data_IF_433442809629
#
_entry.id   IF_433442809629
#
_cell.length_a   1.000
_cell.length_b   1.000
_cell.length_c   1.000
_cell.angle_alpha   90.00
_cell.angle_beta   90.00
_cell.angle_gamma   90.00
#
_symmetry.space_group_name_H-M   'P 1'
#
loop_
_entity.id
_entity.type
_entity.pdbx_description
1 polymer ?
#
# COMPACT_ATOMS: atom_id res chain seq x y z
N UNK A 1 3.70 19.24 22.81
CA UNK A 1 2.99 19.45 22.72
C UNK A 1 1.73 20.25 23.63
N UNK A 2 1.88 21.46 23.07
CA UNK A 2 1.48 23.04 23.84
C UNK A 2 -0.46 22.66 24.62
N UNK A 3 -1.09 22.04 23.84
CA UNK A 3 -2.48 21.94 24.17
C UNK A 3 -2.51 20.55 25.19
N UNK A 4 -2.88 20.95 26.40
CA UNK A 4 -3.29 19.83 27.69
C UNK A 4 -4.17 19.25 27.01
N UNK A 5 -5.43 19.50 26.71
CA UNK A 5 -6.70 18.61 26.21
C UNK A 5 -6.37 17.62 25.09
N UNK A 6 -5.46 17.80 24.17
CA UNK A 6 -5.20 17.23 23.02
C UNK A 6 -3.70 15.75 23.35
N UNK A 7 -2.87 16.33 24.31
CA UNK A 7 -2.33 15.24 25.31
C UNK A 7 -3.12 14.57 26.03
N UNK A 8 -3.65 15.24 26.67
CA UNK A 8 -5.00 13.94 27.28
C UNK A 8 -5.34 13.14 26.82
N UNK A 9 -6.29 13.69 25.49
CA UNK A 9 -6.57 13.12 24.28
C UNK A 9 -6.11 11.39 23.42
N UNK A 10 -4.78 11.86 23.31
CA UNK A 10 -3.48 11.44 22.82
C UNK A 10 -2.91 10.67 23.96
N UNK A 11 -2.76 10.91 25.28
CA UNK A 11 -1.95 9.62 26.05
C UNK A 11 -2.96 9.01 27.13
N UNK A 12 -3.95 9.84 27.36
CA UNK A 12 -4.76 9.39 28.19
C UNK A 12 -5.47 7.94 28.53
N UNK A 13 -5.42 7.43 27.06
CA UNK A 13 -5.60 6.17 27.04
C UNK A 13 -4.65 5.27 26.96
N UNK A 14 -3.40 5.70 26.83
CA UNK A 14 -2.30 4.95 27.13
C UNK A 14 -1.82 4.90 28.22
N UNK A 15 -1.70 6.00 28.92
CA UNK A 15 -1.27 5.30 30.28
C UNK A 15 -2.26 4.93 31.15
N UNK A 16 -3.67 4.74 31.10
CA UNK A 16 -4.07 4.05 31.36
C UNK A 16 -3.69 2.38 31.27
N UNK A 17 -3.53 2.23 29.84
CA UNK A 17 -3.09 0.52 28.89
C UNK A 17 -2.07 -0.01 29.92
N UNK A 18 -1.00 1.12 30.00
CA UNK A 18 0.47 0.78 29.85
C UNK A 18 0.67 -0.02 31.86
N UNK A 19 -0.43 1.00 32.55
CA UNK A 19 -0.48 0.32 34.46
C UNK A 19 -1.58 -1.09 34.17
N UNK A 20 -1.85 -1.57 33.17
CA UNK A 20 -2.61 -2.21 32.70
C UNK A 20 -1.69 -3.85 32.39
N UNK A 21 -1.45 -4.90 33.21
CA UNK A 21 -0.90 -5.95 33.11
C UNK A 21 -1.61 -6.56 31.63
N UNK A 22 -0.75 -6.72 30.96
CA UNK A 22 -1.66 -7.30 29.35
C UNK A 22 -2.48 -8.28 29.47
N UNK A 23 -3.70 -8.09 29.44
CA UNK A 23 -4.37 -9.27 29.21
C UNK A 23 -4.15 -10.42 28.51
N UNK A 24 -4.76 -11.67 29.12
CA UNK A 24 -3.91 -12.99 28.67
C UNK A 24 -4.36 -13.32 27.23
N UNK A 25 -6.06 -12.69 26.87
CA UNK A 25 -6.72 -12.25 25.98
C UNK A 25 -6.11 -11.84 25.42
N UNK A 26 -5.39 -10.73 25.44
CA UNK A 26 -4.54 -10.16 24.49
C UNK A 26 -3.49 -10.49 23.87
N UNK A 27 -2.58 -11.53 24.76
CA UNK A 27 -1.22 -12.30 23.97
C UNK A 27 -2.44 -13.17 22.95
N UNK A 28 -3.24 -14.34 23.85
CA UNK A 28 -3.77 -15.21 22.82
C UNK A 28 -4.14 -14.34 20.97
N UNK A 29 -4.63 -13.64 21.60
CA UNK A 29 -4.90 -12.95 19.97
C UNK A 29 -3.87 -12.03 19.33
N UNK A 30 -2.59 -11.66 19.80
CA UNK A 30 -1.62 -11.49 19.06
C UNK A 30 -1.04 -12.33 18.64
N UNK A 31 -0.89 -13.70 19.22
CA UNK A 31 0.03 -15.01 18.89
C UNK A 31 -0.63 -15.18 17.48
N UNK A 32 -2.00 -15.39 17.31
CA UNK A 32 -2.97 -16.21 16.48
C UNK A 32 -2.79 -15.10 15.82
N UNK A 33 -2.32 -13.98 15.59
CA UNK A 33 -2.54 -13.10 14.37
C UNK A 33 -0.92 -13.29 14.13
N UNK A 34 0.43 -13.57 14.61
CA UNK A 34 1.31 -13.35 14.18
C UNK A 34 1.15 -15.12 13.58
N UNK A 35 0.93 -16.15 14.15
CA UNK A 35 0.46 -17.44 13.83
C UNK A 35 -0.06 -17.64 12.26
N UNK A 36 -1.39 -16.54 11.62
CA UNK A 36 -1.64 -16.28 10.87
C UNK A 36 -0.84 -15.71 9.92
N UNK A 37 -0.10 -14.61 9.93
CA UNK A 37 0.53 -14.43 9.28
C UNK A 37 1.51 -15.12 8.65
N UNK A 38 2.54 -15.82 9.41
CA UNK A 38 3.28 -17.00 9.16
C UNK A 38 2.65 -18.04 8.26
N UNK A 39 1.34 -18.15 8.58
CA UNK A 39 0.93 -19.11 7.75
C UNK A 39 0.76 -18.48 6.20
N UNK A 40 0.52 -17.36 6.22
CA UNK A 40 -0.09 -16.86 5.07
C UNK A 40 1.40 -16.71 3.98
N UNK A 41 2.46 -16.43 4.83
CA UNK A 41 3.87 -16.50 4.31
C UNK A 41 4.04 -18.23 3.47
N UNK A 42 3.41 -18.65 4.44
CA UNK A 42 3.90 -20.28 4.07
C UNK A 42 3.34 -20.63 2.78
N UNK A 43 2.25 -20.26 2.65
CA UNK A 43 0.99 -20.31 1.48
C UNK A 43 1.42 -19.65 0.43
N UNK A 44 2.05 -18.47 0.90
CA UNK A 44 2.60 -17.57 -0.55
C UNK A 44 4.13 -18.04 -1.15
N UNK A 45 4.68 -19.00 -0.18
CA UNK A 45 5.88 -19.55 -0.86
C UNK A 45 5.36 -20.62 -1.40
N UNK A 46 4.74 -21.08 -1.26
CA UNK A 46 4.02 -22.89 -2.26
C UNK A 46 2.97 -22.61 -2.82
N UNK A 47 2.72 -21.19 -3.28
CA UNK A 47 1.65 -21.25 -3.62
C UNK A 47 0.95 -22.22 -5.06
N UNK A 48 1.67 -22.43 -5.90
CA UNK A 48 2.05 -23.61 -6.95
C UNK A 48 1.35 -24.59 -6.11
N UNK A 49 1.29 -24.72 -5.22
CA UNK A 49 1.66 -26.27 -4.30
C UNK A 49 0.34 -26.34 -3.91
N UNK A 50 0.01 -25.24 -2.79
CA UNK A 50 -1.02 -24.96 -2.28
C UNK A 50 -2.05 -24.61 -2.59
N UNK A 51 -2.45 -23.43 -3.58
CA UNK A 51 -3.43 -22.81 -3.74
C UNK A 51 -4.48 -23.91 -5.08
N UNK A 52 -5.27 -24.30 -4.71
CA UNK A 52 -6.38 -25.05 -5.48
C UNK A 52 -6.79 -24.18 -6.77
N UNK A 53 -7.04 -24.83 -7.77
CA UNK A 53 -7.59 -24.89 -8.95
C UNK A 53 -9.12 -24.36 -8.60
N UNK A 54 -9.36 -23.20 -9.22
CA UNK A 54 -10.53 -22.88 -9.42
C UNK A 54 -11.18 -23.65 -11.05
N UNK A 55 -12.59 -23.47 -11.26
CA UNK A 55 -13.40 -24.23 -11.69
C UNK A 55 -12.90 -23.91 -12.80
N UNK A 56 -11.99 -22.55 -13.54
CA UNK A 56 -11.67 -22.59 -14.72
C UNK A 56 -10.41 -23.03 -15.04
N UNK A 57 -9.80 -23.76 -13.85
CA UNK A 57 -8.40 -24.46 -13.97
C UNK A 57 -7.41 -23.82 -14.15
N UNK A 58 -7.28 -21.83 -13.82
CA UNK A 58 -6.42 -21.53 -13.17
C UNK A 58 -6.20 -21.32 -11.33
N UNK A 59 -5.27 -21.47 -10.78
CA UNK A 59 -5.09 -21.64 -9.67
C UNK A 59 -5.96 -20.17 -8.69
N UNK A 60 -6.43 -20.35 -7.97
CA UNK A 60 -7.07 -19.29 -7.18
C UNK A 60 -6.10 -18.33 -6.65
N UNK A 61 -6.48 -16.72 -6.84
CA UNK A 61 -5.66 -16.05 -6.36
C UNK A 61 -5.22 -15.34 -5.29
N UNK A 62 -3.91 -15.45 -5.19
CA UNK A 62 -3.36 -15.23 -3.67
C UNK A 62 -3.77 -14.06 -2.74
N UNK A 63 -4.75 -13.17 -3.60
CA UNK A 63 -5.51 -12.10 -2.96
C UNK A 63 -6.70 -12.53 -2.04
N UNK A 64 -7.52 -13.87 -2.96
CA UNK A 64 -8.41 -14.09 -2.83
C UNK A 64 -8.27 -15.04 -1.21
N UNK A 65 -7.34 -15.74 -1.60
CA UNK A 65 -6.64 -16.77 -0.27
C UNK A 65 -6.12 -16.39 0.94
N UNK A 66 -5.23 -15.15 0.64
CA UNK A 66 -5.40 -14.39 1.78
C UNK A 66 -6.16 -13.90 2.70
N UNK A 67 -7.36 -13.50 1.82
CA UNK A 67 -8.22 -12.53 2.74
C UNK A 67 -9.05 -14.01 3.62
N UNK A 68 -9.42 -14.89 2.70
CA UNK A 68 -10.15 -16.45 2.95
C UNK A 68 -9.07 -16.51 4.79
N UNK A 69 -8.15 -16.68 4.78
CA UNK A 69 -6.79 -16.96 5.69
C UNK A 69 -7.01 -16.20 7.09
N UNK A 70 -7.26 -14.65 6.71
CA UNK A 70 -7.22 -13.73 7.55
C UNK A 70 -8.69 -13.58 8.31
N UNK A 71 -9.95 -14.12 7.56
CA UNK A 71 -10.76 -14.10 7.85
C UNK A 71 -11.06 -15.40 9.07
N UNK A 72 -10.77 -16.59 8.54
CA UNK A 72 -10.52 -17.63 9.38
C UNK A 72 -9.73 -17.48 10.85
N UNK A 73 -8.73 -16.73 10.69
CA UNK A 73 -7.73 -16.57 11.69
C UNK A 73 -8.31 -15.00 12.41
N UNK A 74 -9.62 -14.48 12.07
CA UNK A 74 -9.85 -13.60 12.65
C UNK A 74 -11.08 -13.83 13.32
N UNK A 75 -11.91 -14.60 13.01
CA UNK A 75 -12.81 -16.04 13.86
C UNK A 75 -12.25 -16.88 14.85
N UNK A 76 -11.23 -17.27 14.98
CA UNK A 76 -10.38 -17.80 15.42
C UNK A 76 -9.93 -17.63 17.01
N UNK A 77 -9.16 -15.94 16.77
CA UNK A 77 -9.45 -15.04 17.58
C UNK A 77 -10.83 -14.84 18.00
N UNK A 78 -11.70 -14.29 17.55
CA UNK A 78 -12.92 -14.62 18.34
C UNK A 78 -13.27 -15.34 18.98
N UNK A 79 -13.44 -16.60 18.74
CA UNK A 79 -13.96 -17.59 19.60
C UNK A 79 -12.81 -18.34 20.62
N UNK A 80 -11.95 -18.28 20.51
CA UNK A 80 -10.60 -17.83 21.78
C UNK A 80 -10.33 -17.19 22.62
N UNK A 81 -10.91 -15.67 22.35
CA UNK A 81 -11.15 -14.64 23.20
C UNK A 81 -12.16 -14.52 23.69
N UNK A 82 -13.47 -15.44 23.37
CA UNK A 82 -14.55 -15.18 23.98
C UNK A 82 -14.97 -13.57 23.94
N UNK A 83 -14.85 -12.76 22.82
CA UNK A 83 -15.50 -11.61 22.94
C UNK A 83 -16.69 -11.13 22.50
N UNK A 84 -17.40 -10.31 23.03
CA UNK A 84 -19.17 -10.21 22.17
C UNK A 84 -18.15 -9.28 21.32
N UNK A 85 -18.67 -10.18 19.85
CA UNK A 85 -19.09 -9.65 18.52
C UNK A 85 -19.51 -8.29 18.40
N UNK A 86 -20.77 -7.57 19.02
CA UNK A 86 -21.32 -6.61 19.22
C UNK A 86 -20.17 -5.22 19.56
N UNK A 87 -19.65 -5.54 20.35
CA UNK A 87 -18.81 -4.91 21.06
C UNK A 87 -17.74 -4.64 20.20
N UNK A 88 -17.08 -5.04 19.02
CA UNK A 88 -16.46 -4.52 18.22
C UNK A 88 -16.81 -3.76 16.79
N UNK A 89 -17.61 -3.84 16.72
CA UNK A 89 -18.70 -2.79 15.71
C UNK A 89 -18.58 -1.62 16.38
N UNK A 90 -18.90 -1.55 17.71
CA UNK A 90 -19.09 -0.54 18.87
C UNK A 90 -17.33 0.66 18.92
N UNK A 91 -16.64 -0.39 18.21
CA UNK A 91 -14.99 0.41 18.67
C UNK A 91 -14.68 1.24 17.99
N UNK A 92 -14.26 2.23 17.89
CA UNK A 92 -13.36 3.53 17.00
C UNK A 92 -12.49 2.95 15.87
N UNK A 93 -11.74 1.85 16.38
CA UNK A 93 -10.64 1.73 15.54
C UNK A 93 -11.79 0.74 14.45
N UNK A 94 -12.54 -0.38 14.54
CA UNK A 94 -13.52 -0.81 13.37
C UNK A 94 -14.34 0.06 12.87
N UNK A 95 -14.92 1.13 13.44
CA UNK A 95 -15.36 2.47 13.08
C UNK A 95 -14.24 2.96 11.55
N UNK A 96 -13.33 3.52 12.31
CA UNK A 96 -12.53 4.27 11.48
C UNK A 96 -12.10 3.08 9.84
N UNK A 97 -11.77 1.77 10.35
CA UNK A 97 -11.58 0.98 9.99
C UNK A 97 -12.62 1.08 8.37
N UNK A 98 -13.97 0.53 9.12
CA UNK A 98 -15.02 0.83 7.55
C UNK A 98 -14.93 1.73 7.05
N UNK A 99 -14.98 2.81 7.67
CA UNK A 99 -14.81 4.66 6.97
C UNK A 99 -13.74 4.32 5.89
N UNK A 100 -12.51 4.00 6.32
CA UNK A 100 -11.14 3.77 5.78
C UNK A 100 -11.39 3.14 4.35
N UNK A 101 -12.06 1.78 4.79
CA UNK A 101 -12.42 0.69 3.04
C UNK A 101 -13.85 1.12 2.14
N UNK A 102 -14.27 1.85 2.51
CA UNK A 102 -15.56 2.71 1.61
C UNK A 102 -15.06 3.55 0.98
N UNK A 103 -13.55 4.69 1.83
CA UNK A 103 -12.95 5.50 0.85
C UNK A 103 -12.25 4.86 -0.25
N UNK A 104 -11.28 4.19 0.19
CA UNK A 104 -9.93 3.23 -0.35
C UNK A 104 -10.97 2.87 -1.81
N UNK A 105 -12.42 2.07 -1.54
CA UNK A 105 -13.08 1.46 -2.63
C UNK A 105 -13.50 2.49 -3.86
N UNK A 106 -14.20 3.98 -2.99
CA UNK A 106 -14.95 4.84 -4.07
C UNK A 106 -13.92 5.66 -4.53
N UNK A 107 -12.60 5.87 -4.17
CA UNK A 107 -11.55 6.46 -4.91
C UNK A 107 -10.82 5.67 -6.00
N UNK A 108 -10.72 4.03 -5.35
CA UNK A 108 -9.66 3.30 -6.39
C UNK A 108 -10.62 3.23 -7.85
N UNK A 109 -11.97 3.41 -7.70
CA UNK A 109 -13.09 2.60 -8.63
C UNK A 109 -13.04 3.85 -9.95
N UNK A 110 -13.05 4.97 -9.40
CA UNK A 110 -12.96 6.24 -9.91
C UNK A 110 -11.93 6.53 -10.73
N UNK A 111 -10.58 6.22 -10.23
CA UNK A 111 -9.53 6.43 -10.89
C UNK A 111 -9.08 4.93 -11.33
N UNK A 112 -9.47 4.05 -11.55
CA UNK A 112 -9.56 2.56 -12.06
C UNK A 112 -10.16 3.35 -13.49
N UNK A 113 -11.39 3.80 -13.59
CA UNK A 113 -12.46 4.03 -14.89
C UNK A 113 -11.76 4.86 -15.49
N UNK A 114 -11.30 6.26 -15.19
CA UNK A 114 -10.32 6.92 -15.96
C UNK A 114 -9.38 6.30 -16.25
N UNK A 115 -8.13 5.60 -15.97
CA UNK A 115 -7.31 5.16 -16.09
C UNK A 115 -7.14 3.84 -17.09
N UNK A 116 -7.99 3.26 -17.01
CA UNK A 116 -7.66 2.20 -17.92
C UNK A 116 -8.38 2.50 -19.04
N UNK A 117 -9.52 3.35 -19.27
CA UNK A 117 -9.72 3.87 -20.64
C UNK A 117 -8.36 5.00 -21.51
N UNK A 118 -7.93 5.22 -20.62
CA UNK A 118 -7.23 6.66 -21.04
C UNK A 118 -5.57 5.76 -21.10
N UNK A 119 -5.42 4.67 -20.60
CA UNK A 119 -3.92 4.31 -20.84
C UNK A 119 -3.27 3.99 -22.10
N UNK A 120 -3.89 3.60 -23.30
CA UNK A 120 -3.00 4.04 -24.63
C UNK A 120 -2.21 5.63 -24.58
N UNK A 121 -3.20 6.64 -24.65
CA UNK A 121 -3.04 7.84 -24.31
C UNK A 121 -1.72 8.25 -23.39
N UNK A 122 -1.43 7.49 -22.44
CA UNK A 122 -0.56 7.90 -21.54
C UNK A 122 0.71 7.55 -21.63
N UNK A 123 0.52 5.80 -21.90
CA UNK A 123 1.73 5.08 -22.61
C UNK A 123 2.63 6.08 -24.04
N UNK A 124 1.14 6.35 -25.00
CA UNK A 124 1.91 6.92 -26.17
C UNK A 124 2.53 8.11 -26.03
N UNK A 125 2.06 9.60 -25.00
CA UNK A 125 2.51 10.73 -24.53
C UNK A 125 3.47 10.31 -24.03
N UNK A 126 3.78 9.44 -23.44
CA UNK A 126 5.24 8.76 -22.69
C UNK A 126 6.67 8.73 -23.56
N UNK A 127 5.95 7.67 -24.82
CA UNK A 127 7.18 6.53 -25.83
C UNK A 127 8.09 8.31 -26.32
N UNK A 128 7.43 8.96 -27.31
CA UNK A 128 7.86 10.10 -27.67
C UNK A 128 9.08 10.96 -26.89
N UNK A 129 8.91 11.25 -25.80
CA UNK A 129 10.17 12.20 -24.82
C UNK A 129 10.96 11.31 -24.68
N UNK A 130 10.70 9.87 -24.11
CA UNK A 130 11.75 8.77 -23.43
C UNK A 130 12.94 8.45 -24.40
N UNK A 131 12.44 8.85 -26.09
CA UNK A 131 13.68 8.19 -26.84
C UNK A 131 14.09 9.27 -27.18
N UNK A 132 14.26 10.51 -27.01
CA UNK A 132 15.12 11.83 -26.69
C UNK A 132 16.04 11.77 -25.49
N UNK A 133 15.34 11.37 -24.57
CA UNK A 133 16.29 11.42 -23.12
C UNK A 133 15.37 10.15 -22.23
N UNK A 134 16.96 9.75 -22.20
CA UNK A 134 16.27 8.09 -21.29
C UNK A 134 16.22 8.47 -20.09
N UNK A 135 16.48 9.39 -19.19
CA UNK A 135 16.06 9.62 -17.74
C UNK A 135 14.63 9.93 -17.69
N UNK A 136 14.56 10.16 -18.80
CA UNK A 136 12.45 11.15 -18.82
C UNK A 136 12.44 9.12 -18.82
N UNK A 137 12.46 8.14 -18.42
CA UNK A 137 11.80 7.29 -18.21
C UNK A 137 11.43 7.03 -16.63
N UNK A 138 12.05 7.31 -15.56
CA UNK A 138 11.88 7.89 -14.36
C UNK A 138 10.48 8.51 -14.46
N UNK A 139 9.93 9.10 -14.88
CA UNK A 139 9.17 10.57 -14.85
C UNK A 139 7.78 9.34 -15.29
N UNK A 140 8.23 8.83 -16.66
CA UNK A 140 7.55 7.36 -17.27
C UNK A 140 6.61 6.68 -15.82
N UNK A 141 7.53 6.30 -15.31
CA UNK A 141 7.58 5.30 -14.20
C UNK A 141 6.96 5.60 -13.20
N UNK A 142 7.02 7.29 -12.54
CA UNK A 142 6.68 7.70 -11.57
C UNK A 142 4.24 8.36 -12.25
N UNK A 143 4.81 8.76 -13.22
CA UNK A 143 3.48 9.22 -13.75
C UNK A 143 2.50 7.60 -14.00
N UNK A 144 3.08 6.91 -14.41
CA UNK A 144 1.90 5.45 -14.44
C UNK A 144 1.78 4.85 -13.24
N UNK A 145 3.03 5.07 -11.88
CA UNK A 145 2.58 4.20 -11.24
C UNK A 145 1.56 4.80 -10.33
N UNK A 146 1.26 5.86 -10.37
CA UNK A 146 0.66 7.17 -9.83
C UNK A 146 -0.91 5.97 -9.94
N UNK A 147 -1.16 6.15 -10.96
CA UNK A 147 -2.47 5.48 -11.49
C UNK A 147 -2.30 3.74 -11.44
N UNK A 148 -1.13 3.26 -11.26
CA UNK A 148 -1.20 1.50 -11.06
C UNK A 148 -1.31 0.89 -9.97
N UNK A 149 -1.44 1.91 -9.09
CA UNK A 149 -1.00 1.41 -7.63
C UNK A 149 -0.54 0.53 -6.66
N UNK A 150 0.82 -0.41 -7.93
CA UNK A 150 1.50 -1.63 -7.58
C UNK A 150 2.79 -1.18 -8.20
N UNK A 151 3.72 -1.30 -7.37
CA UNK A 151 5.13 -1.09 -7.97
C UNK A 151 5.26 -2.46 -9.17
N UNK A 152 5.22 -3.35 -9.06
CA UNK A 152 5.23 -5.00 -9.41
C UNK A 152 4.72 -4.53 -11.09
N UNK A 153 3.33 -3.94 -10.81
CA UNK A 153 2.78 -3.99 -12.01
C UNK A 153 2.78 -3.01 -12.90
N UNK A 154 3.26 -1.59 -12.49
CA UNK A 154 4.34 -0.65 -13.00
C UNK A 154 5.38 -1.03 -13.86
N UNK A 155 6.17 -1.55 -13.42
CA UNK A 155 7.21 -2.27 -13.98
C UNK A 155 7.20 -3.46 -14.97
N UNK A 156 5.88 -4.47 -14.73
CA UNK A 156 5.56 -5.28 -15.51
C UNK A 156 4.97 -4.92 -16.55
N UNK A 157 4.22 -3.66 -16.98
CA UNK A 157 4.37 -2.83 -17.94
C UNK A 157 5.25 -2.05 -18.88
N UNK A 158 6.00 -0.84 -18.01
CA UNK A 158 6.64 0.22 -18.85
C UNK A 158 8.07 -0.57 -18.91
N UNK A 159 8.95 -1.53 -18.27
CA UNK A 159 10.27 -2.17 -18.30
C UNK A 159 10.33 -2.76 -19.78
N UNK A 160 9.35 -3.25 -20.29
CA UNK A 160 8.91 -3.99 -22.29
C UNK A 160 9.09 -2.90 -22.57
N UNK A 161 8.58 -1.81 -22.73
CA UNK A 161 8.62 -0.55 -23.42
C UNK A 161 9.90 -0.22 -23.55
N UNK A 162 10.41 0.00 -22.02
CA UNK A 162 11.83 0.60 -21.67
C UNK A 162 12.78 -0.25 -22.66
N UNK A 163 12.93 -1.56 -22.91
CA UNK A 163 13.79 -2.30 -23.29
C UNK A 163 13.53 -2.33 -24.87
N UNK A 164 12.00 -1.92 -25.42
CA UNK A 164 12.22 -1.92 -26.93
C UNK A 164 12.46 -0.38 -27.39
N UNK A 165 12.15 0.63 -26.81
CA UNK A 165 12.91 1.67 -26.71
C UNK A 165 14.85 2.38 -26.95
N UNK A 166 14.97 0.96 -26.66
CA UNK A 166 16.36 0.73 -26.32
C UNK A 166 17.62 1.77 -25.28
N UNK A 167 16.67 2.23 -24.23
CA UNK A 167 17.26 2.45 -23.34
C UNK A 167 18.18 1.52 -22.46
N UNK A 168 19.41 2.10 -21.94
CA UNK A 168 20.58 1.46 -21.77
C UNK A 168 19.82 1.43 -20.42
N UNK A 169 20.12 -0.30 -20.14
CA UNK A 169 19.80 -0.87 -18.99
C UNK A 169 19.97 -0.30 -17.69
N UNK A 170 21.60 -0.27 -17.49
CA UNK A 170 21.80 0.73 -16.16
C UNK A 170 21.03 2.15 -15.80
N UNK A 171 20.30 2.85 -16.48
CA UNK A 171 19.03 3.68 -16.85
C UNK A 171 17.70 3.08 -16.10
N UNK A 172 17.39 2.10 -17.06
CA UNK A 172 16.19 1.22 -16.28
C UNK A 172 15.99 0.55 -15.17
N UNK A 173 17.37 0.32 -14.44
CA UNK A 173 17.70 -0.19 -12.89
C UNK A 173 17.29 0.93 -12.22
N UNK A 174 17.91 1.81 -12.68
CA UNK A 174 18.24 3.34 -11.84
C UNK A 174 17.07 4.19 -11.64
N UNK A 175 15.90 4.11 -12.59
CA UNK A 175 14.76 4.38 -12.46
C UNK A 175 13.72 3.33 -11.96
N UNK A 176 14.19 2.06 -11.30
CA UNK A 176 13.21 1.02 -10.30
C UNK A 176 12.48 2.05 -9.38
N UNK A 177 13.27 3.04 -8.43
CA UNK A 177 12.51 3.64 -7.17
C UNK A 177 11.16 4.73 -8.06
N UNK A 178 11.33 5.04 -9.06
CA UNK A 178 10.33 6.15 -9.50
C UNK A 178 9.21 5.22 -9.38
N UNK A 179 9.35 3.57 -9.43
CA UNK A 179 7.62 3.11 -9.71
C UNK A 179 7.12 3.30 -8.41
N UNK A 180 7.16 3.73 -7.31
CA UNK A 180 6.77 3.98 -6.12
C UNK A 180 5.74 5.21 -5.97
N UNK A 181 5.18 5.77 -7.09
CA UNK A 181 4.03 6.93 -6.72
C UNK A 181 2.96 6.94 -6.11
N UNK A 182 1.91 5.58 -5.68
CA UNK A 182 0.95 5.35 -5.58
C UNK A 182 0.54 6.09 -4.03
N UNK A 183 1.44 6.55 -3.69
CA UNK A 183 1.01 7.88 -2.67
C UNK A 183 0.57 8.98 -3.01
N UNK A 184 0.93 9.27 -4.39
CA UNK A 184 0.96 10.58 -5.16
C UNK A 184 -0.91 11.11 -5.19
N UNK A 185 -1.91 9.95 -4.98
CA UNK A 185 -3.10 10.03 -4.68
C UNK A 185 -3.35 9.55 -3.67
N UNK A 186 -3.75 10.45 -2.65
CA UNK A 186 -3.86 9.40 -1.29
C UNK A 186 -5.20 8.79 -1.43
N UNK A 187 -5.46 7.70 -2.02
CA UNK A 187 -6.62 7.05 -2.05
C UNK A 187 -5.83 5.43 -1.77
N UNK A 188 -3.95 4.62 -1.24
CA UNK A 188 -3.39 3.68 -1.58
C UNK A 188 -4.24 3.35 0.53
N UNK A 189 -4.58 1.98 0.59
CA UNK A 189 -5.08 1.43 1.48
C UNK A 189 -4.37 2.04 2.95
N UNK A 190 -3.13 1.61 2.78
CA UNK A 190 -2.13 2.42 3.61
C UNK A 190 -2.31 3.48 4.47
N UNK A 191 -2.64 4.48 3.04
CA UNK A 191 -2.37 6.13 3.33
C UNK A 191 -3.88 6.19 4.19
N UNK A 192 -5.09 6.03 3.63
CA UNK A 192 -6.25 6.42 4.23
C UNK A 192 -6.54 5.86 5.96
N UNK A 193 -5.55 4.05 5.99
CA UNK A 193 -5.99 3.71 7.16
C UNK A 193 -5.02 4.53 8.25
N UNK A 194 -3.72 5.14 7.44
CA UNK A 194 -3.07 6.06 9.02
C UNK A 194 -3.98 7.02 8.79
N UNK A 195 -4.69 7.72 8.43
CA UNK A 195 -5.29 8.92 8.82
C UNK A 195 -6.81 8.63 9.18
N UNK A 196 -7.49 7.43 9.18
CA UNK A 196 -8.14 7.39 9.93
C UNK A 196 -8.02 6.85 11.49
N UNK A 197 -7.23 6.26 11.69
CA UNK A 197 -6.12 5.99 12.71
C UNK A 197 -5.19 6.68 13.74
N UNK A 198 -4.91 8.14 12.92
CA UNK A 198 -4.30 8.82 13.65
C UNK A 198 -5.35 9.80 14.21
N UNK A 199 -4.84 9.70 15.83
CA UNK A 199 -5.54 10.39 16.86
C UNK A 199 -5.14 12.04 16.56
N UNK A 200 -3.96 11.79 16.54
CA UNK A 200 -3.41 13.51 16.70
C UNK A 200 -3.62 14.11 15.70
N UNK A 201 -4.63 13.54 14.31
CA UNK A 201 -5.05 14.85 13.09
C UNK A 201 -3.75 15.55 12.41
N UNK A 202 -2.91 14.70 12.76
CA UNK A 202 -1.51 15.89 12.14
C UNK A 202 -1.31 14.81 10.54
N UNK A 203 -1.60 13.65 10.21
CA UNK A 203 -2.04 13.06 9.42
C UNK A 203 -3.44 13.37 8.34
N UNK A 204 -3.65 13.95 7.47
CA UNK A 204 -5.00 14.45 7.08
C UNK A 204 -5.14 14.84 5.54
N UNK A 205 -6.39 14.44 4.91
CA UNK A 205 -6.47 15.29 3.85
C UNK A 205 -7.16 16.08 3.42
N UNK A 206 -6.39 17.53 2.91
CA UNK A 206 -6.86 18.74 3.05
C UNK A 206 -7.98 19.22 1.73
N UNK A 207 -8.25 19.53 1.63
CA UNK A 207 -9.11 20.49 0.68
C UNK A 207 -9.22 19.82 -0.64
N UNK A 208 -8.20 19.56 -1.22
CA UNK A 208 -7.93 18.84 -2.79
C UNK A 208 -7.15 17.86 -3.01
N UNK A 209 -7.36 16.96 -3.35
CA UNK A 209 -6.83 15.51 -3.89
C UNK A 209 -5.55 15.05 -3.49
N UNK A 210 -4.91 16.27 -4.10
CA UNK A 210 -2.91 16.20 -3.62
C UNK A 210 -2.63 16.86 -2.44
N UNK A 211 -3.73 17.51 -2.22
CA UNK A 211 -3.04 18.26 -0.52
C UNK A 211 -3.41 16.76 0.26
N UNK A 212 -2.71 16.38 0.82
CA UNK A 212 -2.22 15.52 2.14
C UNK A 212 -1.18 15.72 2.55
N UNK A 213 -1.30 14.85 4.21
CA UNK A 213 0.73 14.99 4.59
C UNK A 213 1.23 14.14 4.02
N UNK A 214 1.02 12.96 2.94
CA UNK A 214 1.72 11.90 2.53
C UNK A 214 3.03 12.97 1.23
N UNK A 215 1.85 13.67 0.65
CA UNK A 215 2.94 14.26 -0.58
C UNK A 215 4.42 14.87 -0.46
N UNK A 216 4.63 15.49 0.33
CA UNK A 216 6.18 15.86 0.50
C UNK A 216 6.85 15.11 0.71
N UNK A 217 6.56 14.06 2.09
CA UNK A 217 7.41 12.55 2.32
C UNK A 217 7.85 11.67 1.12
N UNK A 218 6.73 11.42 0.44
CA UNK A 218 7.11 10.92 -0.46
C UNK A 218 7.70 11.27 -1.43
N UNK A 219 7.05 12.23 -1.97
CA UNK A 219 8.13 13.06 -2.97
C UNK A 219 9.53 12.98 -3.13
N UNK A 220 9.91 13.93 -1.67
CA UNK A 220 11.35 13.37 -0.95
C UNK A 220 12.21 12.22 -1.28
N UNK A 221 11.23 10.99 -0.68
CA UNK A 221 11.51 9.98 -0.94
C UNK A 221 12.01 8.95 -2.21
N UNK A 222 10.89 9.11 -3.11
CA UNK A 222 11.16 8.97 -4.54
C UNK A 222 11.94 9.25 -5.11
N UNK A 223 12.09 11.01 -5.44
CA UNK A 223 12.95 11.49 -6.11
C UNK A 223 14.12 11.56 -5.33
N UNK A 224 14.53 11.31 -4.21
CA UNK A 224 15.92 11.12 -3.51
C UNK A 224 16.29 9.56 -4.02
N UNK A 225 15.72 8.88 -3.63
CA UNK A 225 15.73 6.94 -3.84
C UNK A 225 16.41 6.99 -5.82
N UNK A 226 15.32 7.49 -6.72
CA UNK A 226 15.53 7.82 -7.94
C UNK A 226 16.76 8.36 -8.44
N UNK A 227 17.45 9.56 -8.21
CA UNK A 227 18.49 9.92 -7.98
C UNK A 227 19.95 9.62 -7.30
N UNK A 228 19.94 9.03 -6.67
CA UNK A 228 20.50 7.98 -5.60
C UNK A 228 20.53 6.55 -7.06
N UNK A 229 19.45 6.39 -7.56
CA UNK A 229 19.51 4.45 -7.95
C UNK A 229 20.20 5.13 -9.21
N UNK A 230 19.90 6.40 -9.82
CA UNK A 230 20.55 6.63 -11.40
C UNK A 230 22.05 6.74 -11.04
N UNK A 231 22.85 7.56 -10.15
CA UNK A 231 23.87 7.68 -9.84
C UNK A 231 24.56 6.45 -9.22
N UNK A 232 24.22 5.66 -8.39
CA UNK A 232 24.46 4.10 -8.16
C UNK A 232 24.61 3.33 -9.49
N UNK A 233 23.85 3.78 -10.39
CA UNK A 233 23.75 2.45 -11.60
C UNK A 233 24.81 2.84 -12.98
N UNK A 234 25.21 4.04 -12.76
CA UNK A 234 25.79 4.67 -13.60
C UNK A 234 27.35 4.33 -12.94
N UNK A 235 27.71 4.35 -11.86
CA UNK A 235 28.76 4.06 -11.12
C UNK A 235 29.21 2.40 -11.52
N UNK A 236 28.12 1.87 -10.93
CA UNK A 236 28.31 0.02 -11.26
C UNK A 236 28.70 -0.30 -12.54
N UNK A 237 27.78 -0.10 -13.31
CA UNK A 237 27.13 -0.74 -14.59
C UNK A 237 28.49 0.15 -15.83
N UNK A 238 29.26 0.79 -15.54
CA UNK A 238 30.25 1.15 -16.87
C UNK A 238 30.06 0.68 -17.76
#
# INVERSE_FOLDING_TARGET
MEDPGMREYITGDIERDTQSATSKKAKIALTLFLAGILFVIIIAMNSDRILPLAANGKRVPMTSALQFVMFAVGGIILLSTKLNGKQIADTKVFLAGVIAVVMIFGISWMSDTVIENNKPFLLSSISSWTERYPWIFAVALFCISMFLKSQAATLSVLMPLGFMLNIPTNILIGCIPASYAYFFFCFYPSDVACISFDRTGTTHIGKYILNHSFMIPGLIGVSSATVIGLLLSMFVYR
#
